data_IF_574418482064
#
_entry.id   IF_574418482064
#
_cell.length_a   1.000
_cell.length_b   1.000
_cell.length_c   1.000
_cell.angle_alpha   90.00
_cell.angle_beta   90.00
_cell.angle_gamma   90.00
#
_symmetry.space_group_name_H-M   'P 1'
#
loop_
_entity.id
_entity.type
_entity.pdbx_description
1 polymer ?
#
# COMPACT_ATOMS: atom_id res chain seq x y z
N UNK A 1 -8.35 4.41 16.78
CA UNK A 1 -7.25 4.21 16.16
C UNK A 1 -7.09 3.24 15.42
N UNK A 2 -6.67 3.01 14.10
CA UNK A 2 -7.26 1.74 13.32
C UNK A 2 -5.51 1.20 13.47
N UNK A 3 -5.54 -0.27 14.15
CA UNK A 3 -4.35 -0.58 14.52
C UNK A 3 -3.41 -0.76 13.55
N UNK A 4 -1.76 -0.77 13.80
CA UNK A 4 -0.72 -1.21 12.53
C UNK A 4 -1.05 -2.77 12.15
N UNK A 5 -0.79 -2.94 10.69
CA UNK A 5 -1.25 -4.59 10.20
C UNK A 5 -0.01 -4.99 10.23
N UNK A 6 0.33 -5.99 10.90
CA UNK A 6 1.57 -7.44 10.96
C UNK A 6 1.31 -7.70 9.59
N UNK A 7 2.29 -7.70 8.28
CA UNK A 7 2.53 -8.33 7.59
C UNK A 7 3.68 -9.83 8.07
N UNK A 8 4.55 -9.41 7.94
CA UNK A 8 5.36 -10.44 8.45
C UNK A 8 6.06 -9.68 9.82
N UNK A 9 7.53 -10.47 9.73
CA UNK A 9 8.77 -10.36 11.31
C UNK A 9 9.11 -8.84 10.79
N UNK A 10 9.45 -8.37 9.87
CA UNK A 10 9.87 -6.93 9.51
C UNK A 10 8.76 -5.68 8.68
N UNK A 11 7.86 -6.11 8.55
CA UNK A 11 6.90 -5.22 7.84
C UNK A 11 5.39 -5.62 8.52
N UNK A 12 5.52 -4.46 8.74
CA UNK A 12 4.60 -3.52 9.65
C UNK A 12 3.18 -2.54 8.67
N UNK A 13 2.56 -2.41 8.25
CA UNK A 13 1.84 -0.85 7.29
C UNK A 13 0.55 -0.59 8.40
N UNK A 14 0.25 1.11 8.42
CA UNK A 14 -0.98 1.75 8.56
C UNK A 14 -1.35 2.43 7.54
N UNK A 15 -2.46 1.45 7.08
CA UNK A 15 -2.94 2.28 5.48
C UNK A 15 -3.53 3.62 5.79
N UNK A 16 -4.27 3.44 6.93
CA UNK A 16 -5.15 5.03 7.17
C UNK A 16 -4.38 6.12 7.85
N UNK A 17 -3.22 5.97 8.75
CA UNK A 17 -1.84 6.96 8.67
C UNK A 17 -0.76 7.03 7.54
N UNK A 18 -0.89 5.93 6.61
CA UNK A 18 0.08 6.46 5.49
C UNK A 18 1.42 6.07 5.65
N UNK A 19 1.73 5.17 6.61
CA UNK A 19 3.37 4.83 7.30
C UNK A 19 3.38 3.20 6.68
N UNK A 20 4.55 2.82 6.68
CA UNK A 20 5.19 1.43 7.65
C UNK A 20 6.01 1.69 7.91
N UNK A 21 6.66 0.16 8.65
CA UNK A 21 7.75 0.19 9.34
C UNK A 21 8.31 -1.02 9.22
N UNK A 22 9.24 -0.63 8.54
CA UNK A 22 10.25 -1.67 8.22
C UNK A 22 11.74 -1.80 8.99
N UNK A 23 11.72 -3.20 10.02
CA UNK A 23 13.44 -3.40 10.41
C UNK A 23 12.59 -2.16 11.77
N UNK A 24 12.07 -2.37 12.17
CA UNK A 24 11.09 -1.15 13.39
C UNK A 24 11.72 0.67 12.87
N UNK A 25 12.17 0.70 11.73
CA UNK A 25 11.90 2.08 11.12
C UNK A 25 10.78 2.20 10.40
N UNK A 26 10.53 3.57 10.81
CA UNK A 26 8.87 4.40 10.09
C UNK A 26 9.93 4.79 9.14
N UNK A 27 8.50 4.73 7.77
CA UNK A 27 8.55 5.58 6.46
C UNK A 27 7.04 5.57 6.35
N UNK A 28 7.16 7.24 5.78
CA UNK A 28 5.84 7.71 5.28
C UNK A 28 5.55 7.15 3.98
N UNK A 29 4.60 6.66 3.66
CA UNK A 29 4.37 6.60 2.40
C UNK A 29 3.70 7.62 1.84
N UNK A 30 3.98 7.70 -0.06
CA UNK A 30 3.16 8.42 -0.38
C UNK A 30 2.13 8.11 -1.21
N UNK A 31 0.96 8.53 -1.49
CA UNK A 31 -0.41 8.30 -1.79
C UNK A 31 -0.37 7.21 -2.93
N UNK A 32 0.43 7.28 -4.11
CA UNK A 32 0.58 6.05 -4.83
C UNK A 32 1.19 5.02 -4.06
N UNK A 33 2.38 4.42 -3.34
CA UNK A 33 2.86 3.65 -2.25
C UNK A 33 1.75 3.28 -1.66
N UNK A 34 0.79 4.06 -0.82
CA UNK A 34 -0.31 3.61 0.34
C UNK A 34 -1.11 2.74 -0.65
N UNK A 35 -1.47 2.96 -1.99
CA UNK A 35 -2.16 2.25 -2.89
C UNK A 35 -1.52 1.26 -3.60
N UNK A 36 -0.39 1.49 -3.91
CA UNK A 36 0.27 -0.07 -4.31
C UNK A 36 0.40 -1.46 -2.92
N UNK A 37 0.93 -0.73 -1.96
CA UNK A 37 0.99 -1.62 -1.05
C UNK A 37 -0.56 -2.14 -0.46
N UNK A 38 -1.45 -1.36 -0.68
CA UNK A 38 -3.14 -2.12 -0.38
C UNK A 38 -3.63 -2.95 -1.40
N UNK A 39 -3.25 -2.67 -2.78
CA UNK A 39 -3.29 -3.84 -3.55
C UNK A 39 -2.84 -4.52 -3.78
N UNK A 40 -1.60 -5.08 -3.27
CA UNK A 40 -0.59 -6.23 -3.27
C UNK A 40 -1.19 -6.95 -1.63
N UNK A 41 -0.99 -6.58 -0.95
CA UNK A 41 -1.67 -7.05 0.17
C UNK A 41 -3.11 -7.73 0.24
N UNK A 42 -4.06 -6.70 -0.74
CA UNK A 42 -5.17 -7.57 -0.63
C UNK A 42 -5.28 -8.65 -1.50
N UNK A 43 -4.13 -8.92 -2.94
CA UNK A 43 -3.85 -9.79 -3.68
C UNK A 43 -2.90 -10.59 -3.05
N UNK A 44 -2.53 -10.52 -2.34
CA UNK A 44 -0.83 -11.95 -1.64
C UNK A 44 -0.97 -12.95 -2.19
N UNK A 45 -0.38 -13.43 -2.31
CA UNK A 45 -0.21 -14.91 -2.66
C UNK A 45 -0.47 -15.02 -4.25
N UNK A 46 -0.74 -13.92 -5.42
CA UNK A 46 -1.04 -13.86 -6.24
C UNK A 46 0.15 -13.02 -7.56
N UNK A 47 0.45 -13.71 -8.60
CA UNK A 47 1.19 -12.91 -9.57
C UNK A 47 0.13 -11.62 -10.25
N UNK A 48 0.68 -10.21 -9.95
CA UNK A 48 -0.39 -9.48 -10.58
C UNK A 48 0.14 -9.21 -12.29
N UNK A 49 -0.45 -8.88 -13.53
CA UNK A 49 -0.12 -8.42 -14.30
C UNK A 49 0.01 -6.78 -14.22
N UNK A 50 0.90 -6.25 -14.81
CA UNK A 50 1.20 -4.67 -15.09
C UNK A 50 -0.16 -3.86 -15.27
N UNK A 51 -1.05 -4.21 -16.31
CA UNK A 51 -2.45 -3.68 -16.76
C UNK A 51 -3.31 -4.24 -15.14
N UNK A 52 -3.16 -5.14 -14.62
CA UNK A 52 -4.24 -5.12 -13.50
C UNK A 52 -3.89 -3.91 -12.41
N UNK A 53 -2.53 -3.99 -12.02
CA UNK A 53 -1.80 -2.65 -11.39
C UNK A 53 -2.14 -1.21 -11.51
N UNK A 54 -2.11 -1.30 -12.88
CA UNK A 54 -1.88 0.10 -13.63
C UNK A 54 -3.59 0.46 -13.19
N UNK A 55 -4.79 -0.48 -13.98
CA UNK A 55 -5.87 0.01 -13.48
C UNK A 55 -6.33 0.18 -12.10
N UNK A 56 -6.03 -0.38 -11.25
CA UNK A 56 -6.14 -0.47 -9.40
C UNK A 56 -5.32 0.35 -8.85
N UNK A 57 -4.51 1.22 -9.09
CA UNK A 57 -3.87 2.20 -8.61
C UNK A 57 -3.94 3.38 -9.11
N UNK A 58 -4.03 3.30 -10.88
CA UNK A 58 -3.77 4.65 -11.21
C UNK A 58 -5.11 5.09 -11.97
N UNK A 59 -6.45 4.19 -11.67
CA UNK A 59 -7.82 4.66 -12.02
C UNK A 59 -7.87 6.00 -12.35
N UNK A 60 -7.86 6.17 -14.29
CA UNK A 60 -8.34 7.42 -14.74
C UNK A 60 -9.15 8.56 -14.49
N UNK A 61 -10.24 8.23 -13.55
CA UNK A 61 -11.23 8.50 -12.93
C UNK A 61 -10.49 9.58 -11.68
N UNK A 62 -9.73 8.86 -11.15
CA UNK A 62 -9.13 9.42 -9.89
C UNK A 62 -8.11 10.97 -10.25
N UNK A 63 -9.06 11.75 -9.78
CA UNK A 63 -7.90 13.48 -10.05
C UNK A 63 -6.97 13.16 -8.77
N UNK A 64 -5.50 13.35 -9.05
CA UNK A 64 -4.73 13.62 -8.03
C UNK A 64 -4.90 14.94 -7.34
N UNK A 65 -5.42 14.60 -6.37
CA UNK A 65 -5.60 16.08 -5.27
C UNK A 65 -3.74 17.07 -4.79
N UNK A 66 -3.43 17.31 -5.83
CA UNK A 66 -2.17 18.42 -5.55
C UNK A 66 -2.32 19.10 -4.74
#
# INVERSE_FOLDING_TARGET
MEPELPIDDRLRINFSQQYAVVDDQQFTLTPTENRIMNVLYHNRGRVLSPGFLLTKVWDPTRKGTV
#
